data_IF_553006414614
#
_entry.id   IF_553006414614
#
_cell.length_a   1.000
_cell.length_b   1.000
_cell.length_c   1.000
_cell.angle_alpha   90.00
_cell.angle_beta   90.00
_cell.angle_gamma   90.00
#
_symmetry.space_group_name_H-M   'P 1'
#
loop_
_entity.id
_entity.type
_entity.pdbx_description
1 polymer ?
#
# COMPACT_ATOMS: atom_id res chain seq x y z
N UNK A 1 54.00 -45.15 -9.11
CA UNK A 1 52.62 -45.25 -9.01
C UNK A 1 52.60 -44.49 -7.54
N UNK A 2 52.31 -42.94 -7.76
CA UNK A 2 52.33 -41.98 -6.71
C UNK A 2 50.77 -42.21 -6.30
N UNK A 3 50.44 -42.14 -5.00
CA UNK A 3 48.59 -42.07 -4.73
C UNK A 3 48.61 -40.90 -4.86
N UNK A 4 47.70 -40.10 -6.01
CA UNK A 4 47.07 -38.50 -5.33
C UNK A 4 46.05 -38.94 -4.34
N UNK A 5 46.28 -37.57 -3.39
CA UNK A 5 45.48 -38.23 -2.27
C UNK A 5 44.25 -37.50 -2.56
N UNK A 6 42.83 -38.49 -2.55
CA UNK A 6 41.31 -37.89 -2.45
C UNK A 6 40.87 -36.93 -1.31
N UNK A 7 42.15 -36.45 -0.59
CA UNK A 7 41.08 -35.83 0.74
C UNK A 7 40.40 -34.27 0.14
N UNK A 8 40.98 -33.65 -0.66
CA UNK A 8 40.73 -32.39 -1.26
C UNK A 8 39.61 -32.22 -1.77
N UNK A 9 38.50 -33.18 -2.76
CA UNK A 9 37.54 -32.71 -2.95
C UNK A 9 36.26 -32.78 -2.67
N UNK A 10 36.38 -33.30 -0.79
CA UNK A 10 35.08 -32.67 -0.11
C UNK A 10 35.07 -31.17 0.65
N UNK A 11 35.82 -30.19 0.64
CA UNK A 11 35.92 -29.25 1.15
C UNK A 11 35.22 -27.84 0.41
N UNK A 12 35.37 -27.94 -0.99
CA UNK A 12 34.60 -27.15 -2.43
C UNK A 12 33.13 -27.40 -2.10
N UNK A 13 32.46 -29.12 -2.41
CA UNK A 13 31.64 -29.52 -2.61
C UNK A 13 30.66 -29.17 -1.24
N UNK A 14 31.16 -29.06 -0.23
CA UNK A 14 30.69 -28.72 1.08
C UNK A 14 30.10 -27.19 0.98
N UNK A 15 31.54 -26.26 0.50
CA UNK A 15 30.88 -24.94 0.64
C UNK A 15 29.73 -24.36 -0.81
N UNK A 16 30.19 -25.07 -1.71
CA UNK A 16 29.09 -25.19 -2.86
C UNK A 16 27.59 -25.57 -2.28
N UNK A 17 27.50 -26.39 -1.37
CA UNK A 17 25.96 -26.66 -1.14
C UNK A 17 26.00 -25.61 0.23
N UNK A 18 26.60 -25.33 0.59
CA UNK A 18 26.23 -24.29 1.48
C UNK A 18 26.05 -22.99 0.75
N UNK A 19 26.32 -22.40 -0.36
CA UNK A 19 26.10 -21.23 -0.91
C UNK A 19 24.57 -21.78 -1.74
N UNK A 20 24.38 -22.97 -2.21
CA UNK A 20 23.06 -23.27 -2.85
C UNK A 20 21.93 -23.01 -1.71
N UNK A 21 22.01 -23.72 -0.31
CA UNK A 21 21.19 -23.36 0.58
C UNK A 21 21.01 -22.23 0.91
N UNK A 22 21.82 -20.88 1.00
CA UNK A 22 22.13 -19.70 1.24
C UNK A 22 21.46 -19.04 0.02
N UNK A 23 21.27 -19.33 -1.25
CA UNK A 23 20.99 -18.48 -2.56
C UNK A 23 19.44 -18.88 -2.16
N UNK A 24 18.71 -20.11 -1.91
CA UNK A 24 17.83 -20.81 -1.67
C UNK A 24 16.99 -20.12 -0.49
N UNK A 25 17.23 -19.82 0.31
CA UNK A 25 16.65 -18.85 1.47
C UNK A 25 16.61 -17.47 1.32
N UNK A 26 17.40 -16.75 0.57
CA UNK A 26 17.34 -15.42 0.28
C UNK A 26 16.36 -15.57 -0.78
N UNK A 27 16.40 -16.12 -2.24
CA UNK A 27 15.42 -16.67 -2.81
C UNK A 27 13.74 -16.48 -2.35
N UNK A 28 13.98 -17.55 -1.41
CA UNK A 28 12.32 -17.70 -0.56
C UNK A 28 12.00 -16.29 0.23
N UNK A 29 12.95 -15.45 0.61
CA UNK A 29 12.50 -14.08 1.54
C UNK A 29 12.08 -13.71 0.66
N UNK A 30 12.94 -13.27 -0.84
CA UNK A 30 12.56 -12.05 -1.38
C UNK A 30 11.34 -12.53 -2.06
N UNK A 31 10.61 -13.68 -2.44
CA UNK A 31 9.67 -13.92 -2.69
C UNK A 31 8.17 -14.06 -1.83
N UNK A 32 8.48 -13.67 -0.69
CA UNK A 32 7.65 -13.61 0.87
C UNK A 32 7.05 -12.58 1.01
N UNK A 33 7.97 -11.48 0.62
CA UNK A 33 8.04 -10.23 0.88
C UNK A 33 7.79 -8.92 0.36
N UNK A 34 6.69 -8.24 0.21
CA UNK A 34 6.48 -7.03 -0.01
C UNK A 34 6.53 -5.65 0.17
N UNK A 35 7.23 -5.61 1.01
CA UNK A 35 7.71 -4.32 1.66
C UNK A 35 8.82 -4.13 2.09
N UNK A 36 9.50 -2.85 1.66
CA UNK A 36 10.83 -2.78 1.73
C UNK A 36 11.83 -3.09 2.96
N UNK A 37 10.73 -2.60 4.30
CA UNK A 37 11.53 -2.01 5.38
C UNK A 37 11.12 -3.85 6.03
N UNK A 38 10.10 -4.73 5.84
CA UNK A 38 10.98 -6.07 6.73
C UNK A 38 11.53 -6.78 6.01
N UNK A 39 11.94 -7.09 4.59
CA UNK A 39 12.64 -7.31 3.21
C UNK A 39 14.04 -6.79 3.90
N UNK A 40 14.28 -5.99 3.95
CA UNK A 40 16.03 -5.58 4.38
C UNK A 40 15.98 -5.85 5.87
N UNK A 41 14.76 -5.69 7.15
CA UNK A 41 15.33 -6.58 8.33
C UNK A 41 15.72 -7.96 7.82
N UNK A 42 15.05 -8.88 7.55
CA UNK A 42 15.19 -9.98 7.37
C UNK A 42 16.22 -10.49 6.26
N UNK A 43 16.43 -9.86 5.57
CA UNK A 43 18.07 -9.78 4.78
C UNK A 43 19.38 -10.00 5.55
N UNK A 44 19.10 -8.36 6.53
CA UNK A 44 20.38 -8.49 7.16
C UNK A 44 20.48 -9.63 8.24
N UNK A 45 19.31 -10.11 9.19
CA UNK A 45 19.65 -11.08 9.62
C UNK A 45 19.89 -12.49 8.97
N UNK A 46 19.56 -12.50 8.03
CA UNK A 46 19.66 -14.07 7.02
C UNK A 46 21.33 -14.17 6.64
N UNK A 47 21.88 -12.71 6.24
CA UNK A 47 23.24 -12.63 5.92
C UNK A 47 24.08 -12.84 6.80
N UNK A 48 23.39 -12.33 8.22
CA UNK A 48 24.81 -12.24 9.38
C UNK A 48 24.72 -13.75 9.39
N UNK A 49 24.24 -14.91 9.84
CA UNK A 49 24.16 -15.98 9.69
C UNK A 49 24.47 -16.65 8.82
N UNK A 50 24.65 -16.80 7.66
CA UNK A 50 25.06 -17.25 6.32
C UNK A 50 27.14 -16.58 6.52
N UNK A 51 26.82 -15.53 7.06
CA UNK A 51 28.51 -15.42 7.27
C UNK A 51 28.94 -15.62 8.30
N UNK A 52 28.02 -16.14 9.31
CA UNK A 52 28.45 -15.93 10.52
C UNK A 52 29.19 -14.83 11.13
N UNK A 53 28.60 -13.79 10.86
CA UNK A 53 28.94 -12.51 10.81
C UNK A 53 28.27 -11.57 12.47
N UNK A 54 29.16 -11.11 13.19
CA UNK A 54 28.29 -10.45 14.82
C UNK A 54 27.30 -9.20 13.93
N UNK A 55 27.98 -8.46 13.21
CA UNK A 55 27.40 -7.02 12.46
C UNK A 55 26.86 -7.18 10.94
N UNK A 56 26.01 -7.25 10.63
CA UNK A 56 25.29 -7.19 9.34
C UNK A 56 25.01 -5.70 9.15
N UNK A 57 24.87 -4.84 7.76
CA UNK A 57 23.81 -3.71 7.47
C UNK A 57 23.55 -3.77 6.23
N UNK A 58 22.51 -3.47 5.89
CA UNK A 58 22.18 -3.38 4.50
C UNK A 58 21.74 -1.72 4.83
N UNK A 59 21.88 -0.90 3.53
CA UNK A 59 22.01 0.72 3.52
C UNK A 59 21.28 0.86 2.28
N UNK A 60 20.43 1.43 1.54
CA UNK A 60 19.74 1.62 0.28
C UNK A 60 19.81 3.38 0.46
N UNK A 61 20.36 3.55 -0.57
CA UNK A 61 20.66 5.35 -0.98
C UNK A 61 19.46 5.96 -1.37
N UNK A 62 19.33 7.23 -1.30
CA UNK A 62 18.16 8.30 -1.79
C UNK A 62 18.43 8.14 -3.50
N UNK A 63 17.39 8.92 -4.05
CA UNK A 63 17.56 9.07 -5.68
C UNK A 63 19.37 10.20 -5.71
N UNK A 64 19.50 10.38 -5.12
CA UNK A 64 20.34 11.89 -4.74
C UNK A 64 21.84 10.97 -4.65
N UNK A 65 21.73 9.87 -4.36
CA UNK A 65 23.07 9.00 -3.54
C UNK A 65 24.00 9.66 -3.17
N UNK A 66 23.55 10.74 -2.03
CA UNK A 66 24.38 11.31 -1.11
C UNK A 66 23.66 10.85 0.02
N UNK A 67 22.88 10.45 0.33
CA UNK A 67 22.19 10.03 1.71
C UNK A 67 21.80 8.57 1.49
N UNK A 68 21.83 7.94 2.88
CA UNK A 68 21.30 6.92 3.10
C UNK A 68 19.93 6.79 3.43
N UNK A 69 18.60 6.15 2.55
CA UNK A 69 17.01 6.73 3.03
C UNK A 69 17.12 5.57 3.67
N UNK A 70 17.35 4.24 3.91
CA UNK A 70 17.52 2.78 4.50
C UNK A 70 18.18 2.61 4.82
N UNK A 71 18.17 2.32 6.34
CA UNK A 71 19.61 1.79 6.89
C UNK A 71 19.15 0.29 8.12
N UNK A 72 19.32 -1.17 7.48
CA UNK A 72 18.78 -2.01 8.56
C UNK A 72 19.88 -2.38 8.96
N UNK A 73 20.27 -2.70 10.27
CA UNK A 73 21.03 -3.45 10.83
C UNK A 73 20.87 -4.43 12.10
N UNK A 74 21.79 -5.19 11.88
CA UNK A 74 21.63 -6.09 12.97
C UNK A 74 23.04 -6.47 13.32
N UNK A 75 23.80 -6.72 14.93
CA UNK A 75 24.45 -6.44 15.69
C UNK A 75 24.65 -7.15 16.71
N UNK A 76 25.04 -8.20 17.29
CA UNK A 76 24.31 -8.76 18.38
C UNK A 76 23.51 -9.41 18.39
N UNK A 77 22.85 -10.02 17.31
CA UNK A 77 21.33 -9.98 17.89
C UNK A 77 20.38 -9.21 18.07
N UNK A 78 21.09 -8.20 17.91
CA UNK A 78 19.64 -6.59 18.08
C UNK A 78 19.62 -6.02 16.89
N UNK A 79 18.68 -5.86 16.35
CA UNK A 79 17.98 -5.35 14.96
C UNK A 79 17.76 -4.07 15.29
N UNK A 80 18.04 -2.74 14.51
CA UNK A 80 18.22 -1.33 14.09
C UNK A 80 17.59 -1.58 13.10
N UNK A 81 16.34 -0.56 13.01
CA UNK A 81 15.41 -0.02 11.46
C UNK A 81 15.89 1.39 11.54
N UNK A 82 15.87 2.25 10.33
CA UNK A 82 15.80 3.48 10.45
C UNK A 82 15.60 3.81 8.59
N UNK A 83 14.13 4.61 8.78
CA UNK A 83 13.54 4.89 7.28
C UNK A 83 14.04 6.36 7.05
N UNK A 84 15.03 6.98 7.55
CA UNK A 84 15.37 8.65 7.59
C UNK A 84 16.31 9.16 6.90
N UNK A 85 16.41 9.79 5.84
CA UNK A 85 17.72 10.10 5.42
C UNK A 85 18.94 10.86 6.35
N UNK A 86 19.63 9.93 5.79
CA UNK A 86 21.01 9.88 6.94
C UNK A 86 22.25 10.35 6.27
N UNK A 87 23.16 10.71 6.38
CA UNK A 87 24.54 11.26 5.77
C UNK A 87 25.24 9.43 5.83
N UNK A 88 26.29 9.58 4.86
CA UNK A 88 26.96 8.31 5.01
C UNK A 88 27.71 8.54 6.04
N UNK A 89 28.10 7.93 6.70
CA UNK A 89 28.66 7.73 8.33
C UNK A 89 30.31 7.48 8.31
N UNK A 90 30.80 6.69 7.05
CA UNK A 90 32.58 6.31 7.15
C UNK A 90 33.00 6.25 6.02
N UNK A 91 34.32 6.82 5.34
CA UNK A 91 35.10 6.68 4.58
C UNK A 91 34.84 5.46 4.09
N UNK A 92 34.94 4.19 4.38
CA UNK A 92 34.50 2.85 3.65
C UNK A 92 32.75 3.18 2.96
N UNK A 93 32.05 3.36 3.92
CA UNK A 93 30.98 3.74 3.38
C UNK A 93 30.76 4.22 1.98
N UNK A 94 31.35 5.82 1.73
CA UNK A 94 31.76 6.56 1.19
C UNK A 94 33.16 5.80 -0.26
N UNK A 95 33.45 4.99 -0.27
CA UNK A 95 34.59 4.44 -1.02
C UNK A 95 33.78 3.14 -1.50
N UNK A 96 32.50 2.27 -1.33
CA UNK A 96 31.59 1.59 -1.88
C UNK A 96 31.10 2.20 -2.56
N UNK A 97 30.01 3.54 -2.01
CA UNK A 97 29.34 4.56 -3.23
C UNK A 97 29.91 5.30 -4.26
N UNK A 98 31.27 5.74 -3.98
CA UNK A 98 32.51 6.68 -5.14
C UNK A 98 32.54 5.95 -6.06
N UNK A 99 33.17 4.46 -5.66
CA UNK A 99 33.68 3.39 -6.31
C UNK A 99 33.52 2.41 -6.57
N UNK A 100 32.23 2.37 -6.50
CA UNK A 100 31.21 0.76 -6.47
C UNK A 100 32.33 -0.26 -6.55
N UNK A 101 32.93 -0.29 -5.84
CA UNK A 101 33.88 -1.44 -4.86
C UNK A 101 33.61 -2.18 -4.34
N UNK A 102 33.65 -3.62 -4.11
CA UNK A 102 33.72 -4.77 -3.21
C UNK A 102 35.02 -4.44 -2.49
N UNK A 103 34.67 -4.90 -1.12
CA UNK A 103 36.06 -4.30 0.04
C UNK A 103 35.57 -5.76 0.57
N UNK A 104 37.09 -6.56 0.20
CA UNK A 104 37.63 -7.78 1.52
C UNK A 104 38.55 -7.57 2.89
N UNK A 105 38.50 -7.53 3.52
CA UNK A 105 39.51 -7.82 4.92
C UNK A 105 39.20 -9.01 5.45
N UNK A 106 40.13 -9.70 6.25
CA UNK A 106 40.28 -10.08 7.18
C UNK A 106 38.84 -10.76 7.77
N UNK A 107 38.01 -9.16 8.54
CA UNK A 107 37.02 -9.59 9.36
C UNK A 107 36.06 -8.85 9.08
N UNK A 108 36.08 -8.08 7.86
CA UNK A 108 34.92 -7.15 6.94
C UNK A 108 35.11 -7.55 5.12
N UNK A 109 33.48 -7.74 5.12
CA UNK A 109 33.57 -8.07 3.86
C UNK A 109 32.49 -6.80 3.61
N UNK A 110 32.23 -6.51 2.50
CA UNK A 110 31.07 -5.15 2.09
C UNK A 110 31.27 -5.88 0.25
N UNK A 111 29.77 -5.26 0.28
CA UNK A 111 29.27 -5.19 -1.35
C UNK A 111 28.61 -4.04 -1.48
N UNK A 112 28.61 -3.47 -3.12
CA UNK A 112 28.12 -2.61 -3.74
C UNK A 112 26.56 -3.62 -3.82
N UNK A 113 25.45 -2.73 -3.91
CA UNK A 113 24.06 -3.27 -4.55
C UNK A 113 23.89 -2.45 -5.91
N UNK A 114 24.75 -3.13 -7.27
CA UNK A 114 24.23 -2.80 -8.50
C UNK A 114 23.44 -2.74 -8.99
N UNK A 115 22.24 -1.78 -9.76
CA UNK A 115 21.14 -1.88 -10.64
C UNK A 115 22.26 -1.45 -12.18
N UNK A 116 21.32 -0.65 -13.02
CA UNK A 116 21.64 0.48 -13.48
C UNK A 116 22.15 1.31 -13.13
N UNK A 117 22.70 1.52 -11.71
CA UNK A 117 23.59 2.53 -10.77
C UNK A 117 23.48 1.58 -9.22
N UNK A 118 24.21 2.62 -8.68
CA UNK A 118 24.86 2.06 -7.17
C UNK A 118 23.23 2.28 -6.62
N UNK A 119 22.60 1.42 -5.86
CA UNK A 119 21.00 1.58 -5.00
C UNK A 119 21.37 1.68 -3.72
N UNK A 120 22.50 0.95 -3.33
CA UNK A 120 23.00 0.93 -1.77
C UNK A 120 24.33 0.21 -1.73
N UNK A 121 24.67 -0.86 -0.45
CA UNK A 121 26.01 -1.75 -0.38
C UNK A 121 25.39 -2.27 1.19
N UNK A 122 26.08 -3.27 1.11
CA UNK A 122 26.12 -4.46 2.24
C UNK A 122 27.34 -4.48 3.06
N UNK A 123 27.41 -4.44 4.45
CA UNK A 123 28.76 -4.61 5.11
C UNK A 123 28.16 -5.93 6.39
N UNK A 124 29.51 -6.47 6.34
CA UNK A 124 29.24 -7.80 7.17
C UNK A 124 30.83 -7.65 7.94
N UNK A 125 30.60 -7.51 9.14
CA UNK A 125 31.66 -7.51 9.98
C UNK A 125 31.57 -8.74 11.32
N UNK A 126 32.95 -9.60 11.20
CA UNK A 126 33.17 -10.14 11.89
C UNK A 126 34.15 -9.71 13.43
N UNK A 127 33.67 -9.88 14.61
CA UNK A 127 35.21 -9.57 15.43
C UNK A 127 35.97 -10.17 15.85
N UNK A 128 36.97 -9.86 16.63
CA UNK A 128 38.29 -10.22 16.65
C UNK A 128 38.17 -11.73 17.04
N UNK A 129 37.45 -12.07 18.10
CA UNK A 129 36.99 -13.83 18.28
C UNK A 129 36.30 -14.56 17.41
N UNK A 130 35.34 -13.99 17.00
CA UNK A 130 34.73 -15.15 15.76
C UNK A 130 35.42 -14.84 14.51
N UNK A 131 36.41 -14.11 14.32
CA UNK A 131 37.02 -14.35 13.20
C UNK A 131 38.28 -15.10 13.42
N UNK A 132 38.55 -15.07 14.70
CA UNK A 132 40.04 -16.53 15.08
C UNK A 132 39.19 -17.62 14.98
N UNK A 133 37.81 -17.83 15.41
CA UNK A 133 36.84 -19.29 15.29
C UNK A 133 36.52 -19.49 13.80
N UNK A 134 35.85 -18.81 13.23
CA UNK A 134 35.06 -19.44 12.09
C UNK A 134 36.53 -19.05 11.03
N UNK A 135 37.26 -18.47 10.93
CA UNK A 135 38.54 -17.91 9.68
C UNK A 135 38.24 -16.58 9.66
N UNK A 136 39.75 -16.06 8.46
CA UNK A 136 38.95 -14.17 7.88
C UNK A 136 37.60 -14.97 6.38
N UNK A 137 37.41 -13.84 6.26
CA UNK A 137 36.67 -13.71 5.42
C UNK A 137 37.57 -14.07 3.85
N UNK A 138 37.19 -14.69 3.07
CA UNK A 138 38.17 -15.58 1.64
C UNK A 138 37.65 -14.72 0.65
N UNK A 139 37.92 -14.78 -1.02
CA UNK A 139 37.31 -14.52 -1.74
C UNK A 139 36.31 -14.75 -2.32
N UNK A 140 35.81 -15.91 -1.88
CA UNK A 140 34.91 -17.28 -2.35
C UNK A 140 33.67 -16.31 -1.78
N UNK A 141 33.82 -15.86 -0.07
CA UNK A 141 32.85 -15.09 0.48
C UNK A 141 32.43 -13.90 0.09
N UNK A 142 33.21 -13.19 -0.63
CA UNK A 142 33.17 -12.03 -1.31
C UNK A 142 32.32 -12.33 -2.52
N UNK A 143 32.95 -12.92 -3.39
CA UNK A 143 32.49 -14.00 -4.92
C UNK A 143 30.24 -14.26 -4.29
N UNK A 144 30.23 -15.04 -2.97
CA UNK A 144 28.82 -15.43 -2.73
C UNK A 144 28.17 -14.18 -2.58
N UNK A 145 28.67 -13.30 -2.10
CA UNK A 145 28.37 -11.73 -1.06
C UNK A 145 27.60 -11.40 -2.60
N UNK A 146 28.64 -10.94 -4.18
CA UNK A 146 28.37 -10.13 -4.44
C UNK A 146 27.13 -11.17 -5.81
N UNK A 147 27.10 -12.40 -5.54
CA UNK A 147 25.71 -13.22 -6.07
C UNK A 147 24.53 -13.12 -5.34
N UNK A 148 24.61 -13.01 -4.47
CA UNK A 148 23.47 -12.74 -3.15
C UNK A 148 23.25 -11.52 -3.82
N UNK A 149 23.91 -10.60 -3.44
CA UNK A 149 23.98 -8.61 -3.61
C UNK A 149 23.00 -8.65 -5.16
N UNK A 150 22.96 -9.32 -6.00
CA UNK A 150 22.42 -9.21 -7.48
C UNK A 150 20.95 -9.73 -7.31
N UNK A 151 20.29 -10.63 -6.46
CA UNK A 151 19.87 -10.89 -6.34
C UNK A 151 18.75 -10.21 -5.02
N UNK A 152 19.04 -9.19 -4.57
CA UNK A 152 19.04 -8.39 -3.57
C UNK A 152 18.27 -7.03 -4.62
N UNK A 153 19.43 -6.83 -4.74
CA UNK A 153 19.04 -5.39 -5.91
C UNK A 153 17.49 -6.04 -6.78
N UNK A 154 17.57 -7.25 -7.51
CA UNK A 154 16.37 -7.46 -7.99
C UNK A 154 15.07 -7.05 -7.12
N UNK A 155 14.85 -8.01 -6.65
CA UNK A 155 13.90 -7.50 -5.11
C UNK A 155 13.75 -6.25 -4.73
N UNK A 156 14.57 -5.60 -4.21
CA UNK A 156 14.30 -4.44 -4.24
C UNK A 156 13.73 -3.45 -5.38
N UNK A 157 14.49 -3.60 -6.21
CA UNK A 157 14.33 -3.08 -7.60
C UNK A 157 12.37 -3.51 -7.92
N UNK A 158 12.11 -4.47 -7.88
CA UNK A 158 10.70 -5.09 -7.93
C UNK A 158 9.93 -4.26 -7.08
N UNK A 159 9.89 -4.46 -5.61
CA UNK A 159 9.40 -3.90 -4.99
C UNK A 159 9.43 -2.38 -5.21
N UNK A 160 10.06 -1.57 -5.23
CA UNK A 160 9.60 -0.02 -5.75
C UNK A 160 9.16 -0.22 -7.30
N UNK A 161 9.92 -0.72 -7.73
CA UNK A 161 8.68 -0.89 -9.39
C UNK A 161 6.79 -0.69 -9.38
N UNK A 162 6.87 -1.97 -8.14
CA UNK A 162 5.42 -1.97 -7.71
C UNK A 162 4.92 -1.04 -7.40
N UNK A 163 5.64 -0.30 -5.93
CA UNK A 163 5.05 0.90 -5.55
C UNK A 163 4.91 2.45 -6.39
N UNK A 164 6.03 2.32 -7.59
CA UNK A 164 5.80 3.13 -8.38
C UNK A 164 4.44 3.14 -9.43
N UNK A 165 4.62 1.86 -9.63
CA UNK A 165 2.97 1.56 -10.77
C UNK A 165 2.17 1.67 -9.58
N UNK A 166 1.64 1.78 -8.42
CA UNK A 166 0.78 1.79 -7.36
C UNK A 166 0.40 3.47 -7.39
N UNK A 167 1.63 4.01 -7.08
CA UNK A 167 1.60 5.33 -7.24
C UNK A 167 0.99 6.50 -8.30
N UNK A 168 1.62 5.87 -9.52
CA UNK A 168 1.21 6.02 -10.92
C UNK A 168 -0.30 6.16 -11.36
N UNK A 169 -0.82 4.61 -11.26
CA UNK A 169 -2.14 4.75 -11.00
C UNK A 169 -3.19 5.37 -10.10
N UNK A 170 -2.87 5.74 -9.03
CA UNK A 170 -3.22 6.64 -7.84
C UNK A 170 -3.48 8.08 -8.58
N UNK A 171 -2.36 8.26 -9.07
CA UNK A 171 -2.08 9.42 -9.66
C UNK A 171 -3.21 9.68 -10.56
N UNK A 172 -2.99 9.28 -11.88
CA UNK A 172 -3.97 8.87 -12.89
C UNK A 172 -5.58 9.17 -12.47
N UNK A 173 -5.79 8.40 -11.44
CA UNK A 173 -7.23 8.16 -10.80
C UNK A 173 -7.38 9.40 -10.37
N UNK A 174 -6.87 10.03 -9.55
CA UNK A 174 -6.29 11.49 -9.28
C UNK A 174 -6.87 12.45 -9.98
N UNK A 175 -5.73 12.70 -11.04
CA UNK A 175 -6.06 13.54 -11.71
C UNK A 175 -7.52 13.55 -13.02
N UNK A 176 -7.95 12.34 -13.39
CA UNK A 176 -9.28 11.37 -14.08
C UNK A 176 -10.80 12.55 -12.89
N UNK A 177 -10.45 12.21 -11.89
CA UNK A 177 -11.64 12.50 -10.57
C UNK A 177 -11.43 14.30 -10.44
N UNK A 178 -9.91 14.79 -10.86
CA UNK A 178 -10.28 16.44 -10.93
C UNK A 178 -10.57 17.07 -12.04
N UNK A 179 -10.55 16.73 -12.92
CA UNK A 179 -11.14 16.51 -14.68
C UNK A 179 -12.64 16.62 -14.26
N UNK A 180 -13.25 15.01 -13.72
CA UNK A 180 -14.69 15.07 -13.94
C UNK A 180 -15.21 16.36 -13.04
N UNK A 181 -14.36 16.44 -11.82
CA UNK A 181 -15.24 16.92 -10.65
C UNK A 181 -15.10 18.87 -11.11
N UNK A 182 -14.11 19.13 -12.49
CA UNK A 182 -13.86 20.60 -12.34
C UNK A 182 -15.60 21.05 -13.04
N UNK A 183 -16.15 20.09 -13.24
CA UNK A 183 -17.61 20.57 -13.99
C UNK A 183 -18.63 20.49 -12.82
N UNK A 184 -18.61 19.82 -11.73
CA UNK A 184 -19.29 19.53 -10.54
C UNK A 184 -19.22 20.95 -9.36
N UNK A 185 -20.14 21.61 -9.19
CA UNK A 185 -20.02 22.84 -8.19
C UNK A 185 -19.32 22.33 -6.88
N UNK A 186 -18.77 22.97 -6.47
CA UNK A 186 -17.83 22.67 -4.67
C UNK A 186 -19.16 22.08 -4.08
N UNK A 187 -20.34 22.79 -3.92
CA UNK A 187 -20.92 22.74 -2.84
C UNK A 187 -21.37 21.05 -2.63
N UNK A 188 -21.47 20.34 -3.81
CA UNK A 188 -21.71 18.66 -4.02
C UNK A 188 -20.10 17.74 -4.15
N UNK A 189 -19.51 18.31 -3.74
CA UNK A 189 -18.05 17.60 -3.76
C UNK A 189 -17.77 17.12 -2.72
N UNK A 190 -17.82 16.00 -2.35
CA UNK A 190 -17.54 15.08 -1.18
C UNK A 190 -16.52 16.06 -0.33
N UNK A 191 -16.40 15.65 0.82
CA UNK A 191 -14.94 15.87 1.82
C UNK A 191 -14.25 15.18 1.59
N UNK A 192 -12.74 16.16 2.04
CA UNK A 192 -11.49 14.60 2.08
C UNK A 192 -11.41 13.61 2.43
N UNK A 193 -12.69 13.53 3.66
CA UNK A 193 -12.90 12.68 4.50
C UNK A 193 -13.60 11.24 3.95
N UNK A 194 -14.46 11.47 3.97
CA UNK A 194 -15.56 10.91 2.79
C UNK A 194 -14.68 9.41 2.69
N UNK A 195 -13.32 8.86 1.84
CA UNK A 195 -12.69 7.72 1.36
C UNK A 195 -12.13 7.08 2.75
N UNK A 196 -12.52 8.06 4.00
CA UNK A 196 -11.54 7.44 5.21
C UNK A 196 -12.70 6.73 5.78
N UNK A 197 -14.15 7.39 5.85
CA UNK A 197 -15.20 6.58 6.52
C UNK A 197 -15.36 5.47 5.84
N UNK A 198 -15.14 5.41 4.42
CA UNK A 198 -15.58 4.23 3.87
C UNK A 198 -14.36 3.22 4.04
N UNK A 199 -13.42 3.60 3.99
CA UNK A 199 -12.53 2.94 4.37
C UNK A 199 -12.33 1.76 5.90
N UNK A 200 -13.20 2.70 7.04
CA UNK A 200 -13.33 2.92 8.32
C UNK A 200 -14.14 1.82 8.36
N UNK A 201 -15.39 1.67 7.70
CA UNK A 201 -17.12 0.91 7.80
C UNK A 201 -16.42 -0.25 7.08
N UNK A 202 -15.06 -0.32 5.77
CA UNK A 202 -14.44 -1.91 5.73
C UNK A 202 -13.71 -2.73 6.07
N UNK A 203 -13.22 -1.64 7.51
CA UNK A 203 -12.44 -2.03 8.33
C UNK A 203 -12.76 -2.60 9.71
N UNK A 204 -14.30 -2.00 9.70
CA UNK A 204 -15.06 -2.69 11.00
C UNK A 204 -15.69 -3.70 10.65
N UNK A 205 -16.10 -3.76 8.77
CA UNK A 205 -17.11 -5.19 8.70
C UNK A 205 -16.13 -6.21 8.29
N UNK A 206 -14.43 -6.16 8.91
CA UNK A 206 -13.72 -7.05 8.39
C UNK A 206 -13.30 -7.39 6.81
N UNK A 207 -13.87 -6.27 6.10
CA UNK A 207 -13.62 -7.13 4.45
C UNK A 207 -12.19 -6.96 4.43
N UNK A 208 -11.71 -7.86 3.19
CA UNK A 208 -10.11 -8.11 3.13
C UNK A 208 -9.50 -6.75 2.40
N UNK A 209 -8.65 -6.65 2.06
CA UNK A 209 -7.57 -5.69 1.74
C UNK A 209 -7.87 -5.70 0.23
N UNK A 210 -7.95 -6.38 -0.69
CA UNK A 210 -8.57 -6.25 -2.17
C UNK A 210 -10.25 -5.04 -2.33
N UNK A 211 -10.90 -5.53 -1.06
CA UNK A 211 -12.22 -5.07 -1.16
C UNK A 211 -12.00 -3.67 -0.57
N UNK A 212 -11.49 -3.07 0.63
CA UNK A 212 -11.25 -2.06 0.79
C UNK A 212 -10.58 -1.17 -0.22
N UNK A 213 -9.46 -1.70 -0.83
CA UNK A 213 -8.72 -0.91 -1.66
C UNK A 213 -9.85 -0.51 -3.20
N UNK A 214 -10.95 -1.77 -3.25
CA UNK A 214 -11.79 -1.00 -4.06
C UNK A 214 -12.79 -0.33 -3.92
N UNK A 215 -13.03 -0.28 -2.44
CA UNK A 215 -13.96 0.59 -1.87
C UNK A 215 -13.37 2.29 -1.65
N UNK A 216 -11.92 2.27 -1.92
CA UNK A 216 -11.26 3.51 -1.74
C UNK A 216 -11.40 4.19 -3.58
N UNK A 217 -11.16 3.18 -4.21
CA UNK A 217 -11.80 3.64 -5.90
C UNK A 217 -13.27 3.85 -6.24
N UNK A 218 -14.15 3.28 -5.42
CA UNK A 218 -15.65 3.41 -5.21
C UNK A 218 -15.05 4.80 -4.98
N UNK A 219 -15.00 5.55 -3.69
CA UNK A 219 -14.89 6.51 -3.30
C UNK A 219 -14.90 7.54 -3.80
N UNK A 220 -13.95 7.80 -4.72
CA UNK A 220 -13.18 8.84 -5.66
C UNK A 220 -14.27 8.60 -6.64
N UNK A 221 -14.92 7.99 -7.22
CA UNK A 221 -15.13 7.60 -8.78
C UNK A 221 -17.01 7.52 -8.94
N UNK A 222 -17.65 7.12 -7.81
CA UNK A 222 -18.77 6.95 -7.90
C UNK A 222 -19.56 7.90 -8.50
N UNK A 223 -19.21 9.15 -7.92
CA UNK A 223 -20.42 10.48 -8.54
C UNK A 223 -19.57 10.74 -10.70
N UNK A 224 -18.74 9.93 -10.95
CA UNK A 224 -18.11 10.44 -12.45
C UNK A 224 -18.64 10.83 -13.44
N UNK A 225 -19.97 10.12 -13.20
CA UNK A 225 -21.57 10.28 -14.27
C UNK A 225 -22.08 11.24 -14.23
N UNK A 226 -22.03 12.24 -13.11
CA UNK A 226 -22.37 13.43 -13.34
C UNK A 226 -21.40 14.80 -13.71
N UNK A 227 -20.58 14.54 -14.74
CA UNK A 227 -20.03 14.87 -15.94
C UNK A 227 -21.14 15.52 -16.94
N UNK A 228 -21.91 14.22 -16.78
CA UNK A 228 -22.91 14.63 -17.91
C UNK A 228 -24.55 15.10 -17.88
N UNK A 229 -24.66 15.49 -16.31
CA UNK A 229 -25.10 16.25 -15.92
C UNK A 229 -25.72 17.62 -16.35
N UNK A 230 -26.44 18.42 -16.82
CA UNK A 230 -26.51 19.91 -17.40
C UNK A 230 -26.89 20.48 -15.52
N UNK A 231 -25.58 21.79 -15.71
CA UNK A 231 -25.38 22.64 -14.32
C UNK A 231 -26.51 22.65 -13.89
N UNK A 232 -27.23 23.17 -14.27
CA UNK A 232 -28.83 24.24 -13.95
C UNK A 232 -29.49 23.05 -13.21
N UNK A 233 -29.29 21.76 -13.74
CA UNK A 233 -29.82 20.59 -12.91
C UNK A 233 -28.96 20.48 -11.66
N UNK A 234 -27.87 20.24 -11.51
CA UNK A 234 -27.12 19.78 -10.49
C UNK A 234 -27.10 21.25 -9.26
N UNK A 235 -27.01 22.46 -9.90
CA UNK A 235 -27.17 23.73 -8.91
C UNK A 235 -28.57 24.05 -8.66
N UNK A 236 -29.50 23.17 -9.00
CA UNK A 236 -30.89 23.48 -8.92
C UNK A 236 -31.24 23.49 -7.10
N UNK A 237 -31.66 24.57 -6.31
CA UNK A 237 -32.12 25.48 -5.03
C UNK A 237 -33.22 24.44 -4.61
N UNK A 238 -34.45 24.59 -6.09
CA UNK A 238 -35.42 24.26 -5.74
C UNK A 238 -35.95 22.64 -6.10
N UNK A 239 -36.45 21.84 -5.67
CA UNK A 239 -37.30 20.49 -5.91
C UNK A 239 -36.83 20.30 -7.46
N UNK A 240 -36.33 18.74 -7.74
CA UNK A 240 -36.03 18.97 -9.17
C UNK A 240 -37.34 18.13 -9.76
N UNK A 241 -37.67 18.19 -11.10
CA UNK A 241 -38.69 18.11 -11.31
C UNK A 241 -39.08 15.84 -11.77
N UNK A 242 -40.04 15.51 -12.06
CA UNK A 242 -39.41 14.13 -12.28
C UNK A 242 -38.74 13.38 -13.67
N UNK A 243 -38.64 14.39 -14.11
CA UNK A 243 -37.75 14.20 -15.13
C UNK A 243 -36.46 14.41 -15.04
N UNK A 244 -36.09 15.83 -14.44
CA UNK A 244 -34.51 15.91 -14.02
C UNK A 244 -34.41 14.64 -12.62
N UNK A 245 -35.04 14.33 -12.18
CA UNK A 245 -34.38 13.20 -11.68
C UNK A 245 -34.65 12.39 -12.29
N UNK A 246 -35.33 11.68 -13.25
CA UNK A 246 -34.61 10.77 -13.97
C UNK A 246 -33.76 11.06 -14.85
N UNK A 247 -32.45 12.02 -15.16
CA UNK A 247 -31.44 12.84 -15.25
C UNK A 247 -30.25 12.26 -14.46
N UNK A 248 -30.44 12.94 -13.43
CA UNK A 248 -29.82 12.35 -11.97
C UNK A 248 -29.47 10.85 -11.79
N UNK A 249 -30.80 9.69 -11.91
CA UNK A 249 -30.42 8.64 -11.62
C UNK A 249 -29.38 7.72 -12.66
N UNK A 250 -29.28 8.16 -13.93
CA UNK A 250 -28.67 7.65 -14.79
C UNK A 250 -26.96 7.67 -14.40
N UNK A 251 -26.74 8.80 -13.52
CA UNK A 251 -25.29 8.61 -13.34
C UNK A 251 -24.43 7.37 -12.96
N UNK A 252 -24.86 6.88 -11.91
CA UNK A 252 -24.24 5.55 -11.40
C UNK A 252 -23.83 4.48 -12.81
N UNK A 253 -24.99 4.50 -13.90
CA UNK A 253 -24.35 3.75 -15.13
C UNK A 253 -23.47 4.41 -16.10
N UNK A 254 -22.99 6.14 -16.02
CA UNK A 254 -22.63 6.52 -16.52
C UNK A 254 -21.05 6.82 -16.00
N UNK A 255 -21.16 6.72 -14.46
CA UNK A 255 -19.58 6.57 -13.73
C UNK A 255 -19.48 5.37 -14.18
N UNK A 256 -19.79 3.80 -14.11
CA UNK A 256 -19.47 2.89 -14.26
C UNK A 256 -19.49 2.56 -15.71
N UNK A 257 -19.57 3.27 -16.96
CA UNK A 257 -19.54 3.48 -18.56
C UNK A 257 -18.21 3.96 -18.42
N UNK A 258 -18.10 5.13 -17.92
CA UNK A 258 -16.54 5.75 -17.52
C UNK A 258 -15.60 5.23 -17.30
N UNK A 259 -15.44 4.21 -16.41
CA UNK A 259 -14.56 3.57 -16.30
C UNK A 259 -13.92 2.17 -16.12
N UNK A 260 -15.02 1.69 -16.69
CA UNK A 260 -15.08 0.20 -17.11
C UNK A 260 -14.10 -0.26 -17.91
N UNK A 261 -13.54 0.45 -19.01
CA UNK A 261 -11.93 0.01 -19.79
C UNK A 261 -11.24 0.50 -18.57
N UNK A 262 -10.65 0.44 -17.82
CA UNK A 262 -9.34 0.55 -16.35
C UNK A 262 -9.68 -1.13 -15.98
N UNK A 263 -8.62 -1.39 -16.07
CA UNK A 263 -9.06 -3.26 -15.51
C UNK A 263 -8.70 -3.24 -14.57
N UNK A 264 -8.09 -2.39 -13.44
CA UNK A 264 -7.89 -2.81 -11.71
C UNK A 264 -9.41 -1.93 -11.31
N UNK A 265 -10.42 -1.20 -12.01
CA UNK A 265 -11.63 -0.83 -11.64
C UNK A 265 -12.25 -1.50 -12.05
N UNK A 266 -12.37 -2.91 -12.31
CA UNK A 266 -13.45 -3.96 -12.75
C UNK A 266 -14.22 -4.46 -11.66
N UNK A 267 -13.38 -4.36 -10.08
CA UNK A 267 -14.26 -4.67 -8.99
C UNK A 267 -15.21 -3.64 -8.43
N UNK A 268 -15.12 -2.46 -8.73
CA UNK A 268 -15.33 -1.18 -8.48
C UNK A 268 -16.65 -1.00 -9.17
N UNK A 269 -16.97 -1.17 -10.56
CA UNK A 269 -17.94 -0.89 -11.29
C UNK A 269 -18.87 -1.41 -10.65
N UNK A 270 -19.20 -2.94 -10.32
CA UNK A 270 -20.58 -3.18 -9.61
C UNK A 270 -20.68 -1.85 -8.20
N UNK A 271 -19.85 -1.70 -7.27
CA UNK A 271 -20.07 -1.19 -6.54
C UNK A 271 -20.53 -0.01 -6.82
N UNK A 272 -20.20 1.12 -7.52
CA UNK A 272 -20.48 2.44 -8.36
C UNK A 272 -21.77 2.08 -9.15
N UNK A 273 -21.71 1.28 -9.80
CA UNK A 273 -23.40 1.22 -10.39
C UNK A 273 -24.68 0.99 -9.48
N UNK A 274 -24.56 0.09 -8.13
CA UNK A 274 -25.89 0.07 -7.47
C UNK A 274 -25.58 0.28 -5.82
N UNK A 275 -24.74 1.65 -5.58
CA UNK A 275 -24.18 2.59 -4.68
C UNK A 275 -25.94 3.47 -4.50
N UNK A 276 -26.81 3.49 -5.30
CA UNK A 276 -28.00 4.17 -4.87
C UNK A 276 -28.90 2.91 -4.79
N UNK A 277 -28.90 1.71 -4.88
CA UNK A 277 -29.92 0.67 -4.21
C UNK A 277 -29.97 0.66 -3.05
N UNK A 278 -31.23 0.37 -2.75
CA UNK A 278 -31.82 0.59 -1.09
C UNK A 278 -32.05 -0.67 -1.06
N UNK A 279 -31.75 -1.60 0.18
CA UNK A 279 -31.75 -2.56 1.00
C UNK A 279 -33.27 -3.01 0.62
N UNK A 280 -34.34 -2.60 0.19
CA UNK A 280 -35.69 -2.96 0.41
C UNK A 280 -35.86 -3.45 -1.37
N UNK A 281 -35.16 -3.16 -2.03
CA UNK A 281 -35.38 -2.79 -3.61
C UNK A 281 -35.81 -1.91 -4.33
N UNK A 282 -36.35 -0.65 -3.41
CA UNK A 282 -37.03 0.04 -4.08
C UNK A 282 -35.80 1.23 -4.38
N UNK A 283 -34.50 0.81 -4.95
CA UNK A 283 -33.28 2.03 -5.03
C UNK A 283 -33.65 2.13 -6.54
N UNK A 284 -32.56 2.02 -7.26
CA UNK A 284 -32.01 1.91 -8.33
C UNK A 284 -30.30 2.02 -8.81
N UNK A 285 -30.11 1.64 -10.21
CA UNK A 285 -30.54 1.31 -11.61
C UNK A 285 -31.69 -0.42 -11.68
N UNK A 286 -31.07 -0.80 -10.95
CA UNK A 286 -31.47 -2.58 -11.15
C UNK A 286 -32.43 -3.32 -10.03
N UNK A 287 -33.35 -2.17 -8.92
CA UNK A 287 -33.73 -2.59 -7.84
C UNK A 287 -33.25 -3.73 -7.30
N UNK A 288 -32.18 -4.16 -6.89
CA UNK A 288 -31.72 -4.84 -6.43
C UNK A 288 -32.11 -4.75 -4.72
N UNK A 289 -32.17 -6.19 -4.38
CA UNK A 289 -32.82 -6.52 -3.08
C UNK A 289 -31.90 -7.26 -1.85
N UNK A 290 -31.36 -6.83 -0.88
CA UNK A 290 -30.86 -7.33 0.23
C UNK A 290 -29.24 -7.09 -0.13
N UNK A 291 -29.22 -9.05 -0.33
CA UNK A 291 -27.96 -9.25 -0.84
C UNK A 291 -27.30 -9.72 -1.73
N UNK A 292 -28.61 -9.38 -2.65
CA UNK A 292 -28.21 -9.12 -3.99
C UNK A 292 -27.43 -8.46 -4.63
N UNK A 293 -27.70 -7.08 -3.84
CA UNK A 293 -26.75 -5.80 -3.60
C UNK A 293 -25.58 -5.98 -3.44
N UNK A 294 -24.30 -5.37 -3.65
CA UNK A 294 -22.54 -5.77 -3.98
C UNK A 294 -22.78 -4.96 -2.33
N UNK A 295 -22.00 -6.05 -1.75
CA UNK A 295 -21.85 -5.38 -0.49
C UNK A 295 -20.65 -3.57 -0.34
N UNK A 296 -20.29 -3.42 -1.13
CA UNK A 296 -19.30 -2.42 -1.09
C UNK A 296 -20.50 -1.26 -1.90
N UNK A 297 -21.38 -1.28 -2.35
CA UNK A 297 -22.73 -1.06 -2.72
C UNK A 297 -23.73 -0.56 -1.52
N UNK A 298 -24.01 -1.37 -0.55
CA UNK A 298 -24.49 -1.52 0.92
C UNK A 298 -23.96 -0.17 0.93
N UNK A 299 -22.84 -0.07 1.24
CA UNK A 299 -21.72 0.52 2.48
C UNK A 299 -21.69 1.81 1.61
N UNK A 300 -21.34 2.55 0.52
CA UNK A 300 -21.21 3.16 -0.22
C UNK A 300 -22.77 4.17 0.22
N UNK A 301 -23.95 3.54 0.18
CA UNK A 301 -25.34 3.94 0.42
C UNK A 301 -25.54 4.71 2.13
N UNK A 302 -24.86 4.05 2.47
CA UNK A 302 -24.58 4.41 3.89
C UNK A 302 -23.78 5.82 4.42
N UNK A 303 -22.69 5.83 3.83
CA UNK A 303 -21.49 6.40 3.88
C UNK A 303 -21.81 7.73 3.20
N UNK A 304 -22.67 7.67 1.81
CA UNK A 304 -22.77 9.14 1.23
C UNK A 304 -24.43 9.57 1.89
N UNK A 305 -25.37 9.02 2.21
CA UNK A 305 -26.00 9.39 2.95
C UNK A 305 -25.59 10.12 4.30
N UNK A 306 -24.60 9.36 4.81
CA UNK A 306 -23.95 10.31 5.89
C UNK A 306 -23.40 11.62 5.60
N UNK A 307 -22.08 11.83 4.83
CA UNK A 307 -21.68 12.79 4.03
C UNK A 307 -22.68 13.78 4.10
N UNK A 308 -23.34 13.34 3.19
CA UNK A 308 -24.50 14.66 2.99
C UNK A 308 -25.32 14.61 3.88
N UNK A 309 -25.76 14.44 4.84
CA UNK A 309 -26.07 14.57 5.94
C UNK A 309 -25.40 15.54 7.11
N UNK A 310 -23.89 15.26 7.47
CA UNK A 310 -23.54 15.76 8.25
C UNK A 310 -22.71 16.92 7.43
N UNK A 311 -22.96 17.42 6.20
CA UNK A 311 -21.77 18.16 5.92
C UNK A 311 -22.82 19.06 4.85
N UNK A 312 -23.88 18.34 4.90
CA UNK A 312 -25.27 19.53 3.85
C UNK A 312 -25.17 19.24 2.31
N UNK A 313 -25.95 19.87 1.90
CA UNK A 313 -25.99 19.86 0.30
C UNK A 313 -26.50 21.50 -0.26
N UNK A 314 -26.65 22.21 -1.69
CA UNK A 314 -27.59 23.12 -1.33
C UNK A 314 -28.97 23.41 -1.52
N UNK A 315 -29.36 21.95 -1.65
CA UNK A 315 -31.17 22.26 -0.78
C UNK A 315 -31.33 21.40 0.48
N UNK A 316 -30.31 21.40 1.02
CA UNK A 316 -30.63 20.38 2.29
C UNK A 316 -29.82 20.98 3.49
N UNK A 317 -29.71 21.76 4.50
CA UNK A 317 -28.90 21.82 5.64
C UNK A 317 -28.59 20.37 6.60
N UNK A 318 -27.15 20.96 6.94
CA UNK A 318 -26.21 20.48 7.59
C UNK A 318 -27.09 19.72 9.07
N UNK A 319 -27.54 18.67 9.40
CA UNK A 319 -27.52 17.91 10.88
C UNK A 319 -26.40 17.80 11.75
N UNK A 320 -26.99 17.82 13.02
CA UNK A 320 -25.58 16.83 13.84
C UNK A 320 -25.40 15.69 13.51
N UNK A 321 -23.73 15.17 13.88
CA UNK A 321 -23.76 13.46 13.54
C UNK A 321 -25.04 12.84 14.06
N UNK A 322 -25.25 12.90 15.54
CA UNK A 322 -26.30 12.34 16.24
C UNK A 322 -27.21 12.11 15.33
N UNK A 323 -28.26 13.20 15.34
CA UNK A 323 -29.62 13.29 14.03
C UNK A 323 -29.59 12.36 13.09
N UNK A 324 -27.99 12.54 12.02
CA UNK A 324 -27.64 11.84 11.32
C UNK A 324 -27.53 10.21 11.56
N UNK A 325 -27.10 9.94 12.30
CA UNK A 325 -26.85 8.91 12.85
C UNK A 325 -28.29 8.32 13.70
N UNK A 326 -29.09 8.94 13.88
CA UNK A 326 -30.86 8.46 14.04
C UNK A 326 -31.39 8.22 13.43
N UNK A 327 -31.30 9.14 12.04
CA UNK A 327 -32.06 8.95 10.79
C UNK A 327 -31.44 8.32 10.08
N UNK A 328 -30.61 7.81 10.15
CA UNK A 328 -29.82 6.39 9.34
C UNK A 328 -30.07 4.67 9.93
N UNK A 329 -30.22 5.21 11.45
CA UNK A 329 -30.96 3.91 12.29
C UNK A 329 -32.29 4.27 11.77
N UNK A 330 -33.10 5.04 11.29
CA UNK A 330 -34.53 5.16 11.26
C UNK A 330 -35.04 4.24 9.58
N UNK A 331 -34.23 4.55 9.19
CA UNK A 331 -33.98 3.27 7.82
C UNK A 331 -33.50 2.50 7.84
N UNK A 332 -32.98 1.46 8.92
CA UNK A 332 -32.49 0.59 8.63
C UNK A 332 -33.29 -0.65 8.06
N UNK A 333 -32.93 -1.44 7.29
CA UNK A 333 -33.32 -2.39 6.84
C UNK A 333 -34.39 -1.72 5.37
N UNK A 334 -34.70 -1.10 5.93
CA UNK A 334 -35.42 -0.19 4.42
C UNK A 334 -34.44 0.36 3.29
N UNK A 335 -33.90 1.55 3.71
CA UNK A 335 -32.83 2.13 2.90
C UNK A 335 -31.81 1.32 2.76
N UNK A 336 -31.40 1.17 4.47
CA UNK A 336 -29.72 0.59 4.69
C UNK A 336 -30.14 -0.48 5.29
N UNK A 337 -28.61 -1.00 4.75
CA UNK A 337 -28.46 -2.79 5.19
C UNK A 337 -28.03 -1.99 6.99
N UNK A 338 -28.96 -3.17 7.63
CA UNK A 338 -28.73 -3.24 8.96
C UNK A 338 -27.74 -2.79 9.63
N UNK A 339 -26.51 -4.39 9.37
CA UNK A 339 -25.04 -4.54 9.44
C UNK A 339 -24.14 -3.35 9.29
N UNK A 340 -24.46 -2.51 8.38
CA UNK A 340 -23.54 -1.67 7.90
C UNK A 340 -24.15 -0.42 8.61
N UNK A 341 -25.29 -0.20 9.11
CA UNK A 341 -25.65 0.92 9.96
C UNK A 341 -25.00 0.45 11.44
N UNK A 342 -25.13 -0.73 11.91
CA UNK A 342 -24.63 -0.81 13.06
C UNK A 342 -23.11 -0.53 13.17
N UNK A 343 -22.44 -1.31 12.07
CA UNK A 343 -20.95 -0.61 11.78
C UNK A 343 -20.71 0.95 11.73
N UNK A 344 -21.28 1.45 11.71
CA UNK A 344 -21.41 3.16 11.14
C UNK A 344 -21.25 3.55 12.57
N UNK A 345 -22.49 3.07 13.48
CA UNK A 345 -22.73 3.65 14.98
C UNK A 345 -21.32 3.10 15.75
N UNK A 346 -20.69 1.86 15.71
CA UNK A 346 -19.80 1.68 16.48
C UNK A 346 -18.43 2.39 15.93
N UNK A 347 -18.52 2.61 15.22
CA UNK A 347 -16.42 3.45 14.26
C UNK A 347 -16.93 5.23 14.88
N UNK A 348 -18.46 5.57 14.98
CA UNK A 348 -19.24 6.66 15.23
C UNK A 348 -18.15 7.65 16.82
N UNK A 349 -18.65 6.07 17.60
CA UNK A 349 -18.30 6.49 18.90
C UNK A 349 -16.59 6.57 18.89
N UNK A 350 -15.74 6.64 17.81
CA UNK A 350 -14.36 6.46 17.92
C UNK A 350 -13.41 8.13 18.20
N UNK A 351 -13.13 8.52 18.76
CA UNK A 351 -12.52 9.57 19.06
C UNK A 351 -11.74 10.03 18.02
N UNK A 352 -11.09 9.09 16.65
CA UNK A 352 -10.20 9.77 15.74
C UNK A 352 -11.27 9.94 14.96
N UNK A 353 -12.56 9.34 14.93
CA UNK A 353 -13.52 9.49 13.93
C UNK A 353 -14.42 11.14 14.09
N UNK A 354 -14.23 10.90 15.80
CA UNK A 354 -14.81 12.36 16.00
C UNK A 354 -13.80 13.37 15.53
N UNK A 355 -12.94 13.62 15.67
CA UNK A 355 -11.99 14.53 15.57
C UNK A 355 -11.84 14.93 14.04
N UNK A 356 -12.22 13.73 12.77
CA UNK A 356 -12.20 13.93 10.93
C UNK A 356 -13.36 14.51 10.96
N UNK A 357 -14.68 14.49 11.47
CA UNK A 357 -15.99 15.01 11.43
C UNK A 357 -15.92 16.56 11.49
N UNK A 358 -14.99 17.25 12.18
CA UNK A 358 -14.98 18.55 12.92
C UNK A 358 -15.77 18.41 14.30
N UNK A 359 -16.16 17.02 14.66
CA UNK A 359 -17.11 17.42 15.83
C UNK A 359 -16.58 17.41 16.75
N UNK A 360 -16.13 18.96 16.91
CA UNK A 360 -15.13 19.66 18.34
C UNK A 360 -15.78 20.52 18.57
N UNK A 361 -17.21 20.71 19.13
CA UNK A 361 -17.41 22.06 20.01
C UNK A 361 -16.96 22.25 20.78
#
# INVERSE_FOLDING_TARGET
>A
MRWMNMRNYSTPTKKYKSLLSALHSVYRLINTTYDLADLSSRLTKLLSQIFKANKCTLAILDNSKTRVSIRSSISNNKRTFTMKKTKIKNILENRIVTKSAAIKKDCFLSAPLIGDDIIGFILICRDKKTCRKEGSFDYLDLENLMTICGQIVMAIKNIQLYSEQEKMIMGTIKSLVTVLDSKVPPAYAHTPYFSRLVRALGEELRLNKKDIDSLKYASMLHDAGKVNIPTEILTKASGLTGEEYDIIKRHPVKSAEIIKHLQILKPVVPIILHHHEKYDGTGYPSKLKKNKIPIGARLMSVADAFDAMVYGRPYKERVSVDDALEEIKKYSGTQFDPAIVKSLVKISHNKKLKKYLNLTH
#
